data_IF_650487683413
#
_entry.id   IF_650487683413
#
_cell.length_a   1.000
_cell.length_b   1.000
_cell.length_c   1.000
_cell.angle_alpha   90.00
_cell.angle_beta   90.00
_cell.angle_gamma   90.00
#
_symmetry.space_group_name_H-M   'P 1'
#
loop_
_entity.id
_entity.type
_entity.pdbx_description
1 polymer ?
#
# COMPACT_ATOMS: atom_id res chain seq x y z
N UNK A 1 -3.04 -4.54 2.56
CA UNK A 1 -2.01 -3.64 2.46
C UNK A 1 -1.95 -2.78 2.99
N UNK A 2 -3.17 -1.84 3.65
CA UNK A 2 -2.54 -0.66 5.01
C UNK A 2 -2.04 -1.47 6.10
N UNK A 3 -2.86 -2.54 6.31
CA UNK A 3 -2.40 -3.40 7.92
C UNK A 3 -0.55 -3.69 7.69
N UNK A 4 -0.54 -4.04 6.51
CA UNK A 4 0.83 -4.57 6.39
C UNK A 4 2.16 -3.36 6.10
N UNK A 5 1.42 -2.08 6.15
CA UNK A 5 2.48 -0.93 5.87
C UNK A 5 2.39 -0.53 7.57
N UNK A 6 0.94 -0.55 8.34
CA UNK A 6 0.89 -0.53 9.85
C UNK A 6 1.92 -1.80 10.28
N UNK A 7 2.02 -2.67 10.21
CA UNK A 7 3.10 -4.03 10.92
C UNK A 7 4.91 -2.90 10.57
N UNK A 8 4.89 -2.71 9.39
CA UNK A 8 6.03 -2.28 8.47
C UNK A 8 6.90 -1.13 10.16
N UNK A 9 5.68 -0.18 9.99
CA UNK A 9 6.09 0.74 10.81
C UNK A 9 6.22 0.73 12.46
N UNK A 10 5.38 -0.22 12.82
CA UNK A 10 5.63 -0.83 13.92
C UNK A 10 7.07 -1.37 14.34
N UNK A 11 7.63 -2.12 13.43
CA UNK A 11 9.02 -2.50 12.97
C UNK A 11 9.92 -1.48 13.32
N UNK A 12 9.66 -0.51 12.63
CA UNK A 12 10.56 0.62 12.43
C UNK A 12 10.72 1.62 13.95
N UNK A 13 9.92 1.54 14.77
CA UNK A 13 9.52 1.92 15.50
C UNK A 13 10.34 0.69 17.26
N UNK A 14 10.68 -0.22 16.88
CA UNK A 14 10.87 -0.77 17.81
C UNK A 14 12.67 -0.92 18.18
N UNK A 15 12.79 -0.84 19.80
CA UNK A 15 14.40 -0.98 19.45
C UNK A 15 15.12 -1.86 19.38
N UNK A 16 16.53 -1.74 19.11
CA UNK A 16 17.35 -2.75 18.51
C UNK A 16 18.04 -3.24 19.60
N UNK A 17 17.89 -2.70 21.14
CA UNK A 17 18.24 -3.60 21.70
C UNK A 17 17.09 -4.13 22.85
N UNK A 18 17.43 -4.97 23.65
CA UNK A 18 18.02 -5.81 23.72
C UNK A 18 17.52 -7.08 21.97
N UNK A 19 18.98 -7.85 21.63
CA UNK A 19 18.51 -8.69 20.39
C UNK A 19 17.45 -9.35 20.12
N UNK A 20 16.86 -9.92 21.46
CA UNK A 20 15.35 -10.09 20.84
C UNK A 20 14.36 -9.17 20.48
N UNK A 21 14.54 -7.80 20.49
CA UNK A 21 13.47 -6.76 19.57
C UNK A 21 14.17 -6.49 18.67
N UNK A 22 15.48 -6.58 18.21
CA UNK A 22 16.07 -6.45 17.10
C UNK A 22 15.35 -7.69 16.65
N UNK A 23 15.68 -8.94 16.89
CA UNK A 23 15.18 -9.45 15.72
C UNK A 23 13.68 -9.64 15.46
N UNK A 24 12.95 -8.78 16.30
CA UNK A 24 11.09 -8.76 16.35
C UNK A 24 11.20 -7.75 15.51
N UNK A 25 11.86 -6.23 15.32
CA UNK A 25 12.47 -5.33 14.56
C UNK A 25 12.60 -5.72 12.94
N UNK A 26 13.75 -6.79 12.71
CA UNK A 26 13.75 -7.30 11.27
C UNK A 26 12.79 -8.23 11.20
N UNK A 27 12.14 -8.67 11.53
CA UNK A 27 11.33 -9.89 10.79
C UNK A 27 9.55 -8.98 10.63
N UNK A 28 9.28 -8.37 11.36
CA UNK A 28 7.75 -7.09 11.27
C UNK A 28 8.43 -6.16 10.07
N UNK A 29 9.75 -5.36 10.14
CA UNK A 29 10.02 -4.73 8.82
C UNK A 29 10.03 -5.53 7.83
N UNK A 30 10.42 -7.12 7.50
CA UNK A 30 10.68 -7.67 6.21
C UNK A 30 9.13 -8.29 6.00
N UNK A 31 8.31 -8.72 6.89
CA UNK A 31 7.01 -9.18 6.62
C UNK A 31 6.54 -8.04 6.09
N UNK A 32 5.99 -7.26 6.50
CA UNK A 32 5.32 -6.04 6.41
C UNK A 32 5.34 -5.57 5.23
N UNK A 33 7.06 -5.08 4.69
CA UNK A 33 7.40 -4.70 3.32
C UNK A 33 7.14 -5.93 2.28
N UNK A 34 7.13 -7.11 2.40
CA UNK A 34 7.01 -7.88 1.35
C UNK A 34 5.08 -8.48 0.84
N UNK A 35 4.90 -8.17 2.34
CA UNK A 35 3.21 -8.37 2.10
C UNK A 35 2.54 -7.25 1.83
N UNK A 36 2.72 -5.59 1.92
CA UNK A 36 2.77 -4.48 1.11
C UNK A 36 3.16 -4.79 -0.21
N UNK A 37 3.84 -5.05 -0.87
CA UNK A 37 4.64 -4.99 -2.01
C UNK A 37 3.50 -6.43 -2.82
N UNK A 38 3.29 -7.14 -2.05
CA UNK A 38 2.28 -8.88 -2.82
C UNK A 38 0.86 -8.65 -2.70
N UNK A 39 0.37 -7.39 -1.73
CA UNK A 39 -0.92 -6.70 -1.75
C UNK A 39 -0.95 -5.82 -2.88
N UNK A 40 0.10 -5.31 -3.61
CA UNK A 40 0.07 -4.57 -5.10
C UNK A 40 -0.35 -5.31 -5.77
N UNK A 41 0.20 -6.41 -6.04
CA UNK A 41 0.00 -7.09 -7.40
C UNK A 41 -1.18 -8.02 -7.08
N UNK A 42 -1.96 -7.97 -6.08
CA UNK A 42 -3.36 -9.14 -5.80
C UNK A 42 -4.25 -7.66 -6.06
N UNK A 43 -4.54 -6.66 -5.58
CA UNK A 43 -5.21 -5.13 -6.26
C UNK A 43 -5.17 -4.94 -7.71
N UNK A 44 -3.57 -4.98 -8.44
CA UNK A 44 -3.47 -4.91 -9.73
C UNK A 44 -4.05 -6.16 -10.53
N UNK A 45 -4.12 -7.14 -9.78
CA UNK A 45 -4.53 -8.65 -10.67
C UNK A 45 -6.17 -8.38 -10.39
N UNK A 46 -6.79 -8.11 -9.30
CA UNK A 46 -8.25 -8.02 -9.03
C UNK A 46 -8.82 -6.48 -10.25
N UNK A 47 -7.77 -5.32 -10.59
CA UNK A 47 -8.23 -4.39 -11.57
C UNK A 47 -8.26 -4.76 -12.63
N UNK A 48 -7.60 -6.12 -13.01
CA UNK A 48 -7.05 -6.49 -14.24
C UNK A 48 -7.98 -7.46 -14.62
N UNK A 49 -8.58 -8.23 -13.70
CA UNK A 49 -9.87 -9.05 -13.94
C UNK A 49 -11.13 -8.37 -14.10
N UNK A 50 -11.56 -7.71 -13.60
CA UNK A 50 -12.83 -7.17 -13.67
C UNK A 50 -12.35 -6.30 -14.67
N UNK A 51 -11.53 -5.54 -15.33
CA UNK A 51 -11.40 -4.62 -16.34
C UNK A 51 -11.11 -5.06 -17.71
N UNK A 52 -10.68 -6.05 -17.36
CA UNK A 52 -9.85 -6.91 -18.90
C UNK A 52 -10.71 -7.97 -19.12
N UNK A 53 -10.57 -9.00 -18.14
CA UNK A 53 -11.30 -9.98 -18.27
C UNK A 53 -12.79 -10.25 -17.56
N UNK A 54 -13.24 -9.38 -17.82
CA UNK A 54 -14.61 -9.16 -16.88
C UNK A 54 -15.29 -9.71 -15.77
N UNK A 55 -14.51 -10.42 -14.85
CA UNK A 55 -14.43 -11.56 -14.49
C UNK A 55 -15.24 -10.24 -13.15
N UNK A 56 -16.20 -10.84 -12.43
CA UNK A 56 -17.40 -10.05 -12.26
C UNK A 56 -17.42 -11.04 -10.09
N UNK A 57 -16.75 -12.56 -10.48
CA UNK A 57 -17.01 -13.34 -9.53
C UNK A 57 -15.35 -13.84 -8.74
N UNK A 58 -15.29 -12.35 -8.18
CA UNK A 58 -13.13 -12.13 -7.64
C UNK A 58 -13.06 -12.99 -6.15
N UNK A 59 -14.28 -12.90 -5.94
CA UNK A 59 -14.69 -13.30 -4.31
C UNK A 59 -14.17 -14.75 -4.25
N UNK A 60 -14.07 -15.98 -5.03
CA UNK A 60 -13.83 -16.96 -5.38
C UNK A 60 -12.42 -17.33 -4.82
N UNK A 61 -11.36 -16.22 -5.22
CA UNK A 61 -9.81 -15.90 -4.93
C UNK A 61 -9.95 -14.92 -4.06
N UNK A 62 -10.24 -14.84 -3.02
CA UNK A 62 -10.24 -14.49 -1.96
C UNK A 62 -9.19 -14.99 -1.03
N UNK A 63 -9.46 -16.32 -0.99
CA UNK A 63 -8.55 -17.25 0.20
C UNK A 63 -6.95 -17.31 -0.51
N UNK A 64 -7.00 -17.45 -1.79
CA UNK A 64 -5.53 -17.02 -2.50
C UNK A 64 -5.18 -16.23 -2.36
N UNK A 65 -5.65 -14.74 -2.61
CA UNK A 65 -5.27 -13.87 -2.45
C UNK A 65 -4.84 -13.52 -0.68
N UNK A 66 -5.53 -14.37 0.82
CA UNK A 66 -4.96 -13.87 1.58
C UNK A 66 -3.50 -14.93 1.67
N UNK A 67 -3.41 -16.08 1.77
CA UNK A 67 -2.93 -17.03 1.20
C UNK A 67 -1.10 -16.09 0.55
N UNK A 68 -1.34 -15.74 -0.69
CA UNK A 68 -0.14 -15.11 -1.19
C UNK A 68 -0.27 -13.49 -0.12
N UNK A 69 -0.63 -12.72 0.32
CA UNK A 69 -1.14 -11.35 0.62
C UNK A 69 -0.15 -11.89 2.40
N UNK A 70 -0.58 -12.71 3.00
CA UNK A 70 0.11 -12.90 4.17
C UNK A 70 0.90 -13.86 4.51
N UNK A 71 0.27 -15.24 4.38
CA UNK A 71 0.99 -16.44 4.52
C UNK A 71 2.26 -16.61 3.87
N UNK A 72 2.52 -16.09 2.71
CA UNK A 72 3.40 -16.70 1.80
C UNK A 72 4.27 -15.72 2.80
N UNK A 73 4.20 -13.84 2.88
CA UNK A 73 5.55 -13.08 3.60
C UNK A 73 5.63 -13.75 5.10
N UNK A 74 5.06 -14.42 5.86
CA UNK A 74 5.42 -14.91 6.83
C UNK A 74 6.25 -15.91 6.69
N UNK A 75 6.51 -17.07 5.96
CA UNK A 75 7.34 -17.56 5.93
C UNK A 75 8.47 -17.35 5.14
N UNK A 76 8.39 -16.25 3.90
CA UNK A 76 9.44 -15.72 3.75
C UNK A 76 10.44 -14.92 4.64
N UNK A 77 9.91 -13.88 5.66
CA UNK A 77 10.51 -13.43 6.23
C UNK A 77 10.69 -13.94 7.81
N UNK A 78 10.41 -15.40 7.98
CA UNK A 78 11.01 -16.77 8.84
C UNK A 78 11.94 -17.14 8.56
N UNK A 79 12.57 -17.26 6.78
CA UNK A 79 13.24 -17.82 6.71
C UNK A 79 15.11 -17.28 6.90
N UNK A 80 15.47 -16.43 7.04
CA UNK A 80 16.39 -15.76 7.66
C UNK A 80 16.72 -15.90 8.88
N UNK A 81 15.76 -16.46 9.73
CA UNK A 81 15.91 -16.14 11.28
C UNK A 81 16.85 -18.19 11.49
N UNK A 82 16.37 -19.09 10.39
CA UNK A 82 16.55 -20.52 11.04
C UNK A 82 18.55 -19.79 10.23
N UNK A 83 18.83 -19.33 9.75
CA UNK A 83 20.00 -18.88 9.70
C UNK A 83 20.94 -18.16 10.29
N UNK A 84 20.36 -17.71 11.44
CA UNK A 84 20.48 -16.48 12.21
C UNK A 84 21.29 -15.17 11.49
N UNK A 85 20.71 -15.07 10.26
CA UNK A 85 21.07 -13.60 9.26
C UNK A 85 20.14 -12.25 9.98
N UNK A 86 19.45 -12.17 11.07
CA UNK A 86 19.03 -11.15 11.40
C UNK A 86 20.03 -10.69 12.48
N UNK A 87 19.87 -9.13 12.05
CA UNK A 87 20.50 -8.43 13.15
C UNK A 87 21.19 -7.01 12.55
N UNK A 88 21.85 -6.09 13.49
CA UNK A 88 21.86 -4.35 13.54
C UNK A 88 22.45 -4.71 11.93
N UNK A 89 21.73 -3.59 10.77
CA UNK A 89 22.47 -2.99 9.59
C UNK A 89 22.04 -1.53 9.56
N UNK A 90 23.07 -0.59 9.73
CA UNK A 90 22.91 0.94 9.20
C UNK A 90 21.85 1.58 10.21
N UNK A 91 21.69 1.11 11.65
CA UNK A 91 21.05 2.30 12.52
C UNK A 91 19.75 1.49 12.73
N UNK A 92 19.41 -0.04 11.93
CA UNK A 92 18.07 -0.33 12.76
C UNK A 92 18.48 -2.17 12.35
N UNK A 93 17.83 -2.88 12.59
CA UNK A 93 17.43 -4.20 12.71
C UNK A 93 17.38 -5.02 11.49
N UNK A 94 17.81 -5.87 10.59
CA UNK A 94 17.85 -5.97 9.54
C UNK A 94 18.54 -7.59 9.27
N UNK A 95 18.56 -7.72 7.62
CA UNK A 95 19.49 -8.95 7.48
C UNK A 95 20.66 -8.54 7.32
N UNK A 96 21.75 -9.10 8.51
CA UNK A 96 23.18 -9.11 8.19
C UNK A 96 24.09 -9.16 6.71
N UNK A 97 25.18 -8.26 6.67
CA UNK A 97 26.14 -8.29 5.63
C UNK A 97 26.81 -9.48 5.49
N UNK A 98 26.33 -10.38 5.76
CA UNK A 98 27.30 -12.11 6.00
C UNK A 98 27.48 -12.87 4.86
N UNK A 99 28.07 -14.12 5.00
CA UNK A 99 28.08 -14.96 3.49
C UNK A 99 26.22 -15.39 2.86
N UNK A 100 25.69 -15.17 3.25
CA UNK A 100 23.75 -15.86 2.90
C UNK A 100 23.39 -14.20 2.78
N UNK A 101 24.10 -13.01 3.16
CA UNK A 101 23.62 -11.53 2.16
C UNK A 101 22.65 -11.86 0.75
N UNK A 102 23.84 -11.93 0.14
CA UNK A 102 22.74 -12.43 -1.38
C UNK A 102 21.80 -13.23 -1.36
N UNK A 103 21.53 -14.72 -0.76
CA UNK A 103 19.92 -15.06 -0.89
C UNK A 103 19.34 -14.25 -0.21
N UNK A 104 19.44 -13.87 1.21
CA UNK A 104 17.92 -12.94 1.92
C UNK A 104 17.66 -11.69 1.37
N UNK A 105 18.68 -11.29 1.18
CA UNK A 105 18.27 -9.86 0.74
C UNK A 105 18.22 -9.79 -0.54
N UNK A 106 19.23 -10.29 -1.36
CA UNK A 106 18.76 -9.87 -3.22
C UNK A 106 17.43 -11.26 -3.77
N UNK A 107 17.68 -12.04 -3.07
CA UNK A 107 16.38 -13.34 -3.45
C UNK A 107 15.26 -13.37 -2.68
N UNK A 108 15.59 -12.68 -1.20
CA UNK A 108 14.11 -12.63 -0.42
C UNK A 108 13.42 -11.50 -0.43
N UNK A 109 13.83 -9.80 -0.61
CA UNK A 109 13.32 -9.21 -0.99
C UNK A 109 13.13 -8.24 -2.39
N UNK A 110 14.67 -8.23 -2.67
CA UNK A 110 14.79 -7.44 -3.86
C UNK A 110 14.36 -7.85 -5.59
N UNK A 111 14.92 -9.64 -5.32
CA UNK A 111 13.83 -10.29 -6.88
C UNK A 111 12.63 -10.01 -6.94
N UNK A 112 11.76 -10.29 -5.87
CA UNK A 112 10.36 -10.43 -5.45
C UNK A 112 9.87 -9.10 -5.56
N UNK A 113 10.52 -7.79 -5.43
CA UNK A 113 9.88 -6.52 -5.54
C UNK A 113 10.53 -5.98 -6.86
N UNK A 114 11.41 -6.86 -7.63
CA UNK A 114 10.97 -6.78 -9.20
C UNK A 114 10.45 -7.43 -10.12
N UNK A 115 10.15 -8.51 -9.30
CA UNK A 115 9.08 -9.09 -10.00
C UNK A 115 7.62 -9.09 -9.86
N UNK A 116 7.22 -7.58 -8.89
CA UNK A 116 6.04 -7.29 -8.46
C UNK A 116 6.19 -5.90 -9.31
N UNK A 117 7.02 -5.63 -9.45
CA UNK A 117 7.12 -3.88 -10.07
C UNK A 117 7.03 -4.22 -11.70
N UNK A 118 7.74 -5.44 -12.48
CA UNK A 118 7.25 -5.38 -13.38
C UNK A 118 5.51 -6.25 -13.69
N UNK A 119 5.02 -7.47 -12.57
CA UNK A 119 3.81 -7.91 -12.89
C UNK A 119 2.80 -6.50 -12.95
N UNK A 120 3.22 -5.56 -11.90
CA UNK A 120 1.88 -4.71 -11.86
C UNK A 120 2.48 -3.91 -13.06
N UNK A 121 3.57 -3.43 -13.91
CA UNK A 121 4.00 -2.87 -15.30
C UNK A 121 3.00 -3.22 -15.97
N UNK A 122 2.90 -4.36 -16.35
CA UNK A 122 2.49 -5.37 -17.62
C UNK A 122 0.56 -5.68 -16.86
N UNK A 123 0.12 -5.74 -15.63
CA UNK A 123 -1.32 -5.39 -15.75
C UNK A 123 -1.68 -4.15 -15.86
N UNK A 124 -1.29 -3.04 -15.35
CA UNK A 124 -1.44 -1.83 -15.80
C UNK A 124 -1.57 -1.15 -17.19
N UNK A 125 -0.62 -1.71 -17.64
CA UNK A 125 -0.34 -2.07 -19.02
C UNK A 125 -1.55 -2.17 -19.96
N UNK A 126 -1.97 -3.38 -19.77
CA UNK A 126 -3.70 -3.89 -20.26
C UNK A 126 -4.42 -3.38 -19.84
N UNK A 127 -5.11 -3.09 -18.83
CA UNK A 127 -5.78 -2.23 -18.21
C UNK A 127 -5.73 -1.14 -18.92
N UNK A 128 -4.90 0.14 -18.78
CA UNK A 128 -5.10 0.88 -20.08
C UNK A 128 -5.29 1.27 -20.83
N UNK A 129 -4.72 -0.22 -21.98
CA UNK A 129 -4.93 -0.23 -22.94
C UNK A 129 -6.75 -0.97 -23.43
N UNK A 130 -7.20 -1.41 -22.55
CA UNK A 130 -8.54 -2.11 -22.56
C UNK A 130 -9.16 -0.81 -22.51
N UNK A 131 -9.10 -0.11 -21.78
CA UNK A 131 -9.79 1.01 -21.47
C UNK A 131 -9.77 2.50 -22.54
N UNK A 132 -8.67 2.13 -23.05
CA UNK A 132 -8.52 2.79 -24.58
C UNK A 132 -8.91 2.51 -25.21
N UNK A 133 -9.33 1.25 -25.30
CA UNK A 133 -10.09 0.54 -26.76
C UNK A 133 -11.64 0.65 -26.76
N UNK A 134 -12.10 0.31 -25.30
CA UNK A 134 -13.60 0.58 -25.19
C UNK A 134 -14.00 1.95 -25.21
N UNK A 135 -13.37 3.62 -24.99
CA UNK A 135 -13.69 4.11 -24.85
C UNK A 135 -13.81 5.11 -26.39
N UNK A 136 -12.84 4.26 -27.49
CA UNK A 136 -13.19 4.28 -28.94
C UNK A 136 -13.54 3.92 -29.41
N UNK A 137 -14.68 2.51 -29.13
CA UNK A 137 -15.40 2.08 -29.50
C UNK A 137 -17.27 2.84 -28.88
N UNK A 138 -16.95 3.74 -28.05
CA UNK A 138 -18.18 4.22 -27.36
C UNK A 138 -18.47 5.67 -27.63
N UNK A 139 -18.04 5.87 -28.45
CA UNK A 139 -18.06 7.73 -29.25
C UNK A 139 -18.70 7.81 -29.38
N UNK A 140 -19.86 7.45 -29.66
CA UNK A 140 -21.37 7.64 -29.55
C UNK A 140 -22.62 7.96 -28.29
N UNK A 141 -21.60 7.86 -27.33
CA UNK A 141 -22.48 7.70 -25.97
C UNK A 141 -21.79 8.88 -24.69
N UNK A 142 -21.72 9.63 -24.90
CA UNK A 142 -21.62 10.99 -23.88
C UNK A 142 -21.85 10.75 -22.20
N UNK A 143 -22.82 9.80 -22.04
CA UNK A 143 -22.85 9.77 -20.89
C UNK A 143 -21.36 8.12 -20.01
N UNK A 144 -21.50 7.36 -21.09
CA UNK A 144 -20.90 6.06 -20.58
C UNK A 144 -19.20 5.98 -20.84
N UNK A 145 -19.37 7.16 -21.64
CA UNK A 145 -17.70 7.66 -21.66
C UNK A 145 -16.89 8.59 -19.99
N UNK A 146 -18.21 9.26 -19.83
CA UNK A 146 -17.30 9.95 -18.54
C UNK A 146 -17.87 8.98 -17.05
N UNK A 147 -18.73 8.49 -17.23
CA UNK A 147 -18.03 6.94 -16.22
C UNK A 147 -17.38 6.17 -16.33
N UNK A 148 -16.60 5.65 -17.12
CA UNK A 148 -15.95 5.22 -17.10
C UNK A 148 -14.13 6.11 -17.25
N UNK A 149 -14.68 7.66 -17.62
CA UNK A 149 -13.28 8.44 -17.55
C UNK A 149 -13.05 8.46 -16.31
N UNK A 150 -14.08 8.74 -15.05
CA UNK A 150 -14.40 9.18 -13.82
C UNK A 150 -13.48 7.95 -12.98
N UNK A 151 -14.06 6.70 -13.59
CA UNK A 151 -14.02 5.11 -12.59
C UNK A 151 -12.08 5.01 -13.06
N UNK A 152 -11.66 5.31 -14.26
CA UNK A 152 -10.36 5.19 -14.58
C UNK A 152 -9.33 6.38 -14.01
N UNK A 153 -9.93 7.44 -13.83
CA UNK A 153 -8.81 8.41 -13.16
C UNK A 153 -9.05 8.47 -12.25
N UNK A 154 -9.73 7.52 -11.07
CA UNK A 154 -9.48 7.18 -9.78
C UNK A 154 -8.67 6.26 -10.04
N UNK A 155 -8.02 5.17 -11.01
CA UNK A 155 -7.25 3.80 -10.35
C UNK A 155 -6.13 4.41 -11.61
N UNK A 156 -5.57 5.16 -11.80
CA UNK A 156 -4.88 6.08 -12.24
C UNK A 156 -3.96 5.90 -11.34
N UNK A 157 -3.89 6.78 -10.30
CA UNK A 157 -2.95 6.73 -9.26
C UNK A 157 -2.45 5.84 -8.25
N UNK A 158 -3.24 5.01 -8.17
CA UNK A 158 -2.70 3.35 -7.87
C UNK A 158 -1.43 3.00 -7.63
N UNK A 159 -0.92 2.41 -8.97
CA UNK A 159 0.44 2.14 -9.68
C UNK A 159 1.83 3.38 -9.74
N UNK A 160 1.31 4.33 -9.73
CA UNK A 160 2.90 5.53 -8.99
C UNK A 160 2.98 5.94 -8.30
N UNK A 161 2.05 5.51 -6.86
CA UNK A 161 2.65 5.35 -5.71
C UNK A 161 3.76 4.42 -5.53
N UNK A 162 3.81 3.42 -5.82
CA UNK A 162 4.16 1.84 -6.43
C UNK A 162 5.93 2.05 -6.80
N UNK A 163 5.27 2.60 -7.86
CA UNK A 163 7.00 2.84 -8.63
C UNK A 163 7.77 4.26 -7.61
N UNK A 164 7.00 4.87 -7.50
CA UNK A 164 7.69 6.49 -7.25
C UNK A 164 8.04 6.27 -6.04
N UNK A 165 7.77 5.60 -5.26
CA UNK A 165 8.24 4.79 -3.73
C UNK A 165 9.18 3.84 -3.51
N UNK A 166 9.47 2.98 -4.59
CA UNK A 166 10.39 1.91 -4.88
C UNK A 166 11.33 2.56 -5.70
N UNK A 167 11.09 3.31 -6.42
CA UNK A 167 12.15 3.92 -7.82
C UNK A 167 13.77 4.01 -6.49
N UNK A 168 13.90 5.17 -5.73
CA UNK A 168 14.79 5.42 -4.98
C UNK A 168 15.21 4.14 -4.62
N UNK A 169 14.87 3.00 -4.31
CA UNK A 169 15.24 2.10 -3.33
C UNK A 169 15.62 1.18 -4.29
N UNK A 170 15.64 0.58 -5.35
CA UNK A 170 16.04 0.21 -6.67
C UNK A 170 17.37 1.04 -7.14
N UNK A 171 17.35 2.32 -7.15
CA UNK A 171 18.54 2.85 -7.81
C UNK A 171 19.60 2.46 -6.61
N UNK A 172 19.56 2.88 -5.30
CA UNK A 172 20.83 2.77 -4.06
C UNK A 172 20.95 1.39 -4.20
N UNK A 173 20.06 0.43 -4.57
CA UNK A 173 20.59 -1.34 -4.67
C UNK A 173 21.56 -1.21 -5.62
N UNK A 174 21.04 -0.73 -6.90
CA UNK A 174 21.76 -0.99 -8.12
C UNK A 174 23.10 -0.45 -7.92
N UNK A 175 23.08 1.03 -7.35
CA UNK A 175 24.30 1.58 -6.90
C UNK A 175 25.03 0.81 -5.99
N UNK A 176 24.67 0.19 -5.06
CA UNK A 176 25.60 -0.81 -3.78
C UNK A 176 26.07 -1.89 -4.45
N UNK A 177 25.79 -2.16 -5.66
CA UNK A 177 26.10 -3.54 -6.51
C UNK A 177 27.42 -3.46 -7.14
N UNK A 178 27.20 -2.35 -7.63
CA UNK A 178 28.08 -1.92 -8.67
C UNK A 178 29.66 -1.35 -8.20
N UNK A 179 29.24 -0.61 -6.46
CA UNK A 179 30.38 0.06 -6.22
C UNK A 179 30.90 -0.28 -4.96
N UNK A 180 30.15 -0.87 -4.40
CA UNK A 180 30.38 -2.11 -2.57
C UNK A 180 30.46 -0.54 -1.71
N UNK A 181 29.87 0.47 -2.08
CA UNK A 181 30.02 1.73 -1.39
C UNK A 181 27.82 2.08 -1.27
N UNK A 182 28.00 2.58 -0.38
CA UNK A 182 26.74 3.45 -0.13
C UNK A 182 26.05 4.95 -0.29
N UNK A 183 25.58 5.64 -1.06
CA UNK A 183 25.17 7.26 -0.63
C UNK A 183 24.71 7.90 0.37
N UNK A 184 25.03 8.11 0.68
CA UNK A 184 23.95 8.69 1.88
C UNK A 184 23.52 9.59 2.04
N UNK A 185 22.83 10.55 0.97
CA UNK A 185 21.94 11.00 0.19
C UNK A 185 20.74 10.11 0.25
N UNK A 186 21.06 9.01 -0.94
CA UNK A 186 20.25 8.38 -1.52
C UNK A 186 19.34 7.16 -0.33
N UNK A 187 20.35 6.93 0.34
CA UNK A 187 20.30 6.09 1.60
C UNK A 187 18.83 6.71 2.41
N UNK A 188 19.25 8.49 2.75
CA UNK A 188 17.98 8.89 3.39
C UNK A 188 16.99 9.19 2.81
N UNK A 189 17.12 9.75 0.74
CA UNK A 189 15.79 9.91 0.51
C UNK A 189 15.00 8.45 0.29
N UNK A 190 15.99 7.41 -0.01
CA UNK A 190 15.02 5.89 0.23
C UNK A 190 14.40 5.53 1.10
N UNK A 191 14.81 6.03 2.57
CA UNK A 191 13.97 5.71 3.54
C UNK A 191 12.75 6.59 3.64
N UNK A 192 12.71 8.30 3.26
CA UNK A 192 11.93 8.71 3.44
C UNK A 192 10.34 8.26 2.37
N UNK A 193 11.04 8.15 1.02
CA UNK A 193 10.40 7.90 0.11
C UNK A 193 9.52 6.58 0.27
N UNK A 194 10.24 5.34 0.71
CA UNK A 194 9.83 3.87 1.31
C UNK A 194 8.53 4.18 2.65
N UNK A 195 8.86 4.97 3.19
CA UNK A 195 8.21 5.53 4.82
C UNK A 195 6.69 6.06 4.22
N UNK A 196 6.90 6.92 2.91
CA UNK A 196 5.51 7.76 2.60
C UNK A 196 4.60 6.68 1.90
N UNK A 197 5.08 5.38 1.99
CA UNK A 197 3.84 4.94 1.17
C UNK A 197 2.80 4.17 2.16
N UNK A 198 2.84 3.80 3.15
CA UNK A 198 1.81 4.30 3.68
C UNK A 198 0.60 5.32 3.41
N UNK A 199 1.26 6.93 3.72
CA UNK A 199 0.36 7.72 3.42
C UNK A 199 0.23 8.11 2.16
N UNK A 200 0.90 7.99 1.50
CA UNK A 200 0.12 8.19 -0.07
C UNK A 200 -0.68 7.12 -0.45
N UNK A 201 -0.49 5.75 0.28
CA UNK A 201 -1.69 4.86 -0.17
C UNK A 201 -2.89 5.04 0.46
N UNK A 202 -2.53 5.78 1.95
CA UNK A 202 -3.99 5.94 2.84
C UNK A 202 -4.72 7.24 2.19
N UNK A 203 -3.44 8.50 1.22
CA UNK A 203 -4.75 9.29 0.33
C UNK A 203 -5.28 9.03 -0.42
N UNK A 204 -4.62 8.05 -1.52
CA UNK A 204 -5.07 7.36 -2.47
C UNK A 204 -6.15 6.77 -2.63
N UNK A 205 -6.37 5.60 -1.50
CA UNK A 205 -7.26 4.98 -0.97
C UNK A 205 -8.74 5.46 -0.27
N UNK A 206 -7.99 6.52 0.74
CA UNK A 206 -9.32 7.00 1.62
C UNK A 206 -9.49 8.20 1.35
N UNK A 207 -9.31 9.01 -0.15
CA UNK A 207 -10.03 9.92 -0.27
C UNK A 207 -10.68 10.02 -1.49
N UNK A 208 -11.48 9.02 -1.82
CA UNK A 208 -12.00 8.64 -2.85
C UNK A 208 -13.69 9.19 -2.87
N UNK A 209 -14.35 10.04 -3.47
CA UNK A 209 -15.59 10.66 -3.60
C UNK A 209 -16.55 9.79 -2.75
N UNK A 210 -17.09 8.42 -2.90
CA UNK A 210 -17.32 7.85 -2.30
C UNK A 210 -16.88 7.06 -0.88
N UNK A 211 -15.98 7.35 -0.77
CA UNK A 211 -15.72 7.30 0.59
C UNK A 211 -15.93 8.41 1.81
N UNK A 212 -15.55 9.61 0.96
CA UNK A 212 -16.15 11.11 1.51
C UNK A 212 -17.48 11.35 2.05
N UNK A 213 -18.71 10.78 1.03
CA UNK A 213 -19.80 10.59 1.27
C UNK A 213 -20.14 9.69 2.12
N UNK A 214 -19.92 8.70 2.43
CA UNK A 214 -20.42 7.34 3.09
C UNK A 214 -19.29 7.80 4.22
N UNK A 215 -18.35 8.30 4.58
CA UNK A 215 -17.84 9.35 5.76
C UNK A 215 -18.92 10.39 6.45
N UNK A 216 -18.97 11.54 5.44
CA UNK A 216 -20.14 12.55 5.69
C UNK A 216 -21.38 12.06 6.68
N UNK A 217 -21.86 10.67 5.35
CA UNK A 217 -23.16 10.36 6.09
C UNK A 217 -23.36 9.96 7.73
N UNK A 218 -21.85 9.25 7.92
CA UNK A 218 -22.04 8.18 9.09
C UNK A 218 -21.58 9.51 10.21
N UNK A 219 -20.97 10.38 9.85
CA UNK A 219 -20.36 11.98 10.92
C UNK A 219 -21.94 12.39 11.14
N UNK A 220 -22.89 12.44 10.52
CA UNK A 220 -24.18 13.03 10.11
C UNK A 220 -25.08 12.23 10.92
N UNK A 221 -24.94 10.50 11.14
CA UNK A 221 -25.40 9.83 12.00
C UNK A 221 -25.18 9.98 13.32
N UNK A 222 -24.21 10.26 13.56
CA UNK A 222 -23.85 10.36 14.93
C UNK A 222 -24.04 11.04 16.32
N UNK A 223 -24.50 10.40 17.39
CA UNK A 223 -25.49 11.55 18.21
C UNK A 223 -25.14 13.34 18.87
N UNK A 224 -23.83 13.20 18.48
CA UNK A 224 -22.84 14.58 18.63
C UNK A 224 -23.75 15.63 17.35
N UNK A 225 -24.41 15.41 16.49
CA UNK A 225 -24.41 16.50 15.22
C UNK A 225 -26.41 16.68 16.07
N UNK A 226 -26.75 15.62 16.66
CA UNK A 226 -28.11 15.78 17.00
C UNK A 226 -28.29 17.19 17.96
N UNK A 227 -27.21 17.24 18.59
CA UNK A 227 -27.31 18.12 20.37
C UNK A 227 -26.89 19.66 19.56
N UNK A 228 -26.56 19.86 18.54
CA UNK A 228 -26.25 21.30 18.03
C UNK A 228 -27.57 21.87 17.18
N UNK A 229 -28.20 20.85 16.48
CA UNK A 229 -29.66 21.34 16.13
C UNK A 229 -30.58 21.63 17.23
N UNK A 230 -30.65 20.88 18.35
CA UNK A 230 -31.37 21.00 19.43
C UNK A 230 -31.34 22.24 20.18
N UNK A 231 -29.95 22.62 20.05
CA UNK A 231 -29.49 24.34 20.65
C UNK A 231 -30.50 25.20 20.39
N UNK A 232 -30.40 25.44 18.64
CA UNK A 232 -30.58 26.44 17.95
C UNK A 232 -32.38 26.59 17.98
N UNK A 233 -33.39 25.03 18.20
CA UNK A 233 -34.55 25.71 18.32
C UNK A 233 -34.74 25.86 19.79
N UNK A 234 -34.22 25.81 20.69
CA UNK A 234 -34.39 26.26 21.75
C UNK A 234 -34.05 27.81 22.11
N UNK A 235 -33.38 28.14 21.30
CA UNK A 235 -33.28 29.45 21.53
C UNK A 235 -34.12 30.70 20.86
N UNK A 236 -35.34 30.27 19.89
CA UNK A 236 -36.17 30.40 19.32
C UNK A 236 -37.63 30.32 20.11
N UNK A 237 -37.79 29.86 20.83
CA UNK A 237 -38.91 30.47 21.76
C UNK A 237 -39.52 31.41 22.06
N UNK A 238 -40.57 32.15 21.92
CA UNK A 238 -41.07 33.53 22.39
C UNK A 238 -41.26 33.36 23.63
N UNK A 239 -40.50 33.97 24.59
CA UNK A 239 -41.16 34.61 25.79
C UNK A 239 -42.41 35.41 25.81
N UNK A 240 -43.00 34.67 25.15
CA UNK A 240 -44.69 35.46 25.49
C UNK A 240 -45.73 34.17 26.18
N UNK A 241 -45.94 34.27 27.23
CA UNK A 241 -47.26 34.12 28.34
C UNK A 241 -46.93 33.43 29.42
N UNK A 242 -46.99 34.67 30.27
CA UNK A 242 -47.67 33.86 31.79
C UNK A 242 -47.94 35.55 32.53
N UNK A 243 -49.32 35.40 32.46
CA UNK A 243 -50.04 36.21 33.52
C UNK A 243 -49.85 36.01 34.63
#
# INVERSE_FOLDING_TARGET
MSISDTIRAIGFILPIHPQSYCIAQAFLIEFGSISGLLWTSIIAFCLYCVVVQEINNIKKYHMFMILIGYILPIFIAALPQMTNSYGEDNGWCWIKQEYYRFLWRIGGFYAIMVIVLFFNAICYYKIIREIRYEIELLTDSDHEISDKQKLFSRFRMYPLVIVICYLPLLCKRIYEIFNDDSIYWLTIFSVITTSAIGILNAIVYGLTDSVKEILLDTLRKLPFSRRASRYENFDSLPVNSLI
#
